data_IF_132620810046
#
_entry.id   IF_132620810046
#
_cell.length_a   1.000
_cell.length_b   1.000
_cell.length_c   1.000
_cell.angle_alpha   90.00
_cell.angle_beta   90.00
_cell.angle_gamma   90.00
#
_symmetry.space_group_name_H-M   'P 1'
#
loop_
_entity.id
_entity.type
_entity.pdbx_description
1 polymer ?
#
# COMPACT_ATOMS: atom_id res chain seq x y z
N UNK A 1 -49.06 1.12 -34.01
CA UNK A 1 -47.78 -0.28 -34.43
C UNK A 1 -45.98 0.61 -33.81
N UNK A 2 -45.62 -0.06 -33.22
CA UNK A 2 -43.75 -0.03 -32.99
C UNK A 2 -43.70 0.71 -31.96
N UNK A 3 -43.13 0.60 -30.70
CA UNK A 3 -42.71 0.68 -29.77
C UNK A 3 -40.97 0.02 -30.18
N UNK A 4 -40.26 0.95 -30.59
CA UNK A 4 -38.46 0.74 -30.62
C UNK A 4 -37.74 0.58 -28.91
N UNK A 5 -37.36 -0.28 -28.36
CA UNK A 5 -37.21 -0.33 -26.85
C UNK A 5 -35.66 -0.01 -27.26
N UNK A 6 -35.16 1.12 -26.02
CA UNK A 6 -33.95 1.05 -25.49
C UNK A 6 -33.62 -0.04 -24.23
N UNK A 7 -32.92 -1.25 -24.66
CA UNK A 7 -32.68 -1.97 -23.59
C UNK A 7 -31.00 -1.95 -23.85
N UNK A 8 -30.56 -1.87 -22.35
CA UNK A 8 -29.64 -2.65 -22.29
C UNK A 8 -28.31 -1.79 -22.74
N UNK A 9 -27.21 -1.12 -22.00
CA UNK A 9 -26.13 -0.66 -22.11
C UNK A 9 -25.48 -0.70 -20.56
N UNK A 10 -26.28 -0.02 -19.79
CA UNK A 10 -26.10 0.48 -18.09
C UNK A 10 -25.42 -1.09 -17.21
N UNK A 11 -25.25 -2.26 -17.43
CA UNK A 11 -25.38 -3.41 -16.90
C UNK A 11 -23.81 -3.72 -17.11
N UNK A 12 -23.33 -3.63 -18.14
CA UNK A 12 -21.79 -4.69 -17.59
C UNK A 12 -20.59 -3.58 -17.12
N UNK A 13 -20.85 -2.55 -17.73
CA UNK A 13 -20.16 -1.22 -17.03
C UNK A 13 -19.87 -1.68 -15.11
N UNK A 14 -21.08 -1.82 -14.59
CA UNK A 14 -21.19 -1.91 -13.19
C UNK A 14 -21.00 -2.90 -12.60
N UNK A 15 -21.33 -4.26 -13.57
CA UNK A 15 -20.60 -5.21 -13.00
C UNK A 15 -18.94 -5.62 -13.35
N UNK A 16 -18.76 -4.99 -14.45
CA UNK A 16 -16.87 -4.94 -14.17
C UNK A 16 -15.87 -3.95 -13.22
N UNK A 17 -17.00 -3.03 -12.68
CA UNK A 17 -16.53 -2.53 -11.45
C UNK A 17 -16.60 -3.09 -10.06
N UNK A 18 -17.45 -4.18 -9.75
CA UNK A 18 -17.85 -4.53 -8.57
C UNK A 18 -16.76 -5.62 -8.62
N UNK A 19 -16.54 -6.92 -9.56
CA UNK A 19 -15.82 -7.55 -9.43
C UNK A 19 -14.19 -6.78 -8.82
N UNK A 20 -14.10 -6.17 -9.54
CA UNK A 20 -12.78 -5.55 -8.95
C UNK A 20 -12.17 -4.71 -7.96
N UNK A 21 -13.65 -4.28 -7.66
CA UNK A 21 -13.56 -3.99 -5.74
C UNK A 21 -13.46 -5.05 -4.87
N UNK A 22 -14.46 -6.23 -5.20
CA UNK A 22 -14.49 -7.19 -3.97
C UNK A 22 -13.05 -8.06 -4.22
N UNK A 23 -12.49 -7.86 -5.62
CA UNK A 23 -11.05 -8.51 -5.40
C UNK A 23 -10.26 -8.10 -4.68
N UNK A 24 -10.25 -6.50 -4.79
CA UNK A 24 -8.91 -5.23 -3.96
C UNK A 24 -9.79 -5.27 -2.12
N UNK A 25 -10.79 -6.14 -2.21
CA UNK A 25 -11.17 -6.39 -0.68
C UNK A 25 -10.89 -7.51 -0.44
N UNK A 26 -10.60 -8.40 -1.16
CA UNK A 26 -9.95 -9.98 -0.54
C UNK A 26 -8.50 -9.68 -0.57
N UNK A 27 -7.92 -8.67 -1.50
CA UNK A 27 -6.13 -8.38 -1.72
C UNK A 27 -5.74 -7.38 -0.03
N UNK A 28 -7.22 -6.89 -0.08
CA UNK A 28 -6.12 -5.54 1.07
C UNK A 28 -6.68 -6.89 2.88
N UNK A 29 -7.67 -7.88 2.76
CA UNK A 29 -7.63 -8.47 4.12
C UNK A 29 -6.45 -9.44 3.96
N UNK A 30 -6.31 -9.87 3.01
CA UNK A 30 -4.92 -10.84 3.04
C UNK A 30 -3.78 -9.94 3.57
N UNK A 31 -3.46 -8.59 3.02
CA UNK A 31 -1.85 -7.69 3.40
C UNK A 31 -2.93 -8.12 4.97
N UNK A 32 -4.08 -7.29 5.85
CA UNK A 32 -4.13 -7.60 7.34
C UNK A 32 -3.88 -8.94 7.69
N UNK A 33 -3.48 -9.65 7.13
CA UNK A 33 -4.04 -11.15 8.02
C UNK A 33 -1.96 -11.39 8.08
N UNK A 34 -1.39 -10.80 7.07
CA UNK A 34 0.26 -10.83 6.89
C UNK A 34 0.67 -9.29 8.02
N UNK A 35 -0.11 -8.72 8.21
CA UNK A 35 0.04 -7.76 9.11
C UNK A 35 -0.06 -8.07 10.70
N UNK A 36 -0.99 -8.82 10.87
CA UNK A 36 -1.67 -9.57 11.90
C UNK A 36 -0.65 -10.98 12.22
N UNK A 37 0.15 -11.61 11.58
CA UNK A 37 0.68 -12.35 11.82
C UNK A 37 2.42 -11.68 12.28
N UNK A 38 2.82 -10.59 11.14
CA UNK A 38 3.62 -10.27 11.38
C UNK A 38 3.72 -9.68 13.45
N UNK A 39 2.96 -9.27 13.91
CA UNK A 39 3.04 -8.48 14.99
C UNK A 39 2.73 -9.79 16.06
N UNK A 40 2.22 -11.02 15.40
CA UNK A 40 2.21 -12.25 16.60
C UNK A 40 2.83 -13.04 16.27
N UNK A 41 3.49 -13.65 15.07
CA UNK A 41 4.10 -14.72 15.19
C UNK A 41 4.87 -14.23 13.13
N UNK A 42 6.18 -13.91 13.91
CA UNK A 42 7.25 -13.38 12.59
C UNK A 42 7.32 -14.30 11.28
N UNK A 43 7.74 -15.59 12.05
CA UNK A 43 8.22 -16.79 11.67
C UNK A 43 7.54 -17.48 10.61
N UNK A 44 6.16 -17.12 10.81
CA UNK A 44 4.96 -17.21 9.75
C UNK A 44 5.03 -16.81 8.45
N UNK A 45 5.87 -15.98 8.23
CA UNK A 45 6.28 -14.98 6.78
C UNK A 45 7.19 -16.00 5.76
N UNK A 46 7.83 -16.80 6.94
CA UNK A 46 8.94 -18.00 6.53
C UNK A 46 8.48 -19.09 6.06
N UNK A 47 9.24 -19.42 4.85
CA UNK A 47 8.72 -21.00 4.39
C UNK A 47 9.43 -21.92 5.47
N UNK A 48 9.88 -21.72 6.19
CA UNK A 48 10.21 -22.44 7.26
C UNK A 48 11.37 -21.47 8.23
N UNK A 49 11.05 -21.74 9.91
CA UNK A 49 11.76 -20.94 10.70
C UNK A 49 13.10 -21.41 11.06
N UNK A 50 13.76 -22.44 10.57
CA UNK A 50 14.91 -22.69 10.05
C UNK A 50 15.48 -23.69 8.58
N UNK A 51 16.59 -23.63 8.15
CA UNK A 51 17.14 -24.59 7.28
C UNK A 51 16.54 -26.19 7.04
N UNK A 52 16.93 -26.30 8.45
CA UNK A 52 16.67 -27.70 8.29
C UNK A 52 15.74 -28.09 9.28
N UNK A 53 14.74 -26.93 10.08
CA UNK A 53 14.15 -27.41 10.90
C UNK A 53 12.71 -28.18 10.52
N UNK A 54 11.71 -28.42 11.16
CA UNK A 54 10.46 -29.00 11.01
C UNK A 54 9.80 -27.96 10.43
N UNK A 55 8.26 -28.26 9.70
CA UNK A 55 7.50 -27.54 8.51
C UNK A 55 6.49 -27.05 9.70
N UNK A 56 6.23 -26.20 10.18
CA UNK A 56 4.98 -25.52 11.09
C UNK A 56 3.83 -26.15 9.55
N UNK A 57 2.58 -26.31 10.54
CA UNK A 57 1.49 -26.60 9.79
C UNK A 57 0.88 -25.34 8.86
N UNK A 58 0.74 -24.54 9.61
CA UNK A 58 0.33 -22.76 8.98
C UNK A 58 1.39 -22.84 7.50
N UNK A 59 2.79 -23.03 7.75
CA UNK A 59 3.66 -22.95 6.95
C UNK A 59 3.52 -23.70 5.36
N UNK A 60 2.76 -24.82 5.69
CA UNK A 60 2.57 -25.79 4.63
C UNK A 60 3.00 -24.68 3.25
N UNK A 61 3.14 -25.72 1.89
CA UNK A 61 2.45 -24.81 0.88
C UNK A 61 1.17 -24.32 0.77
N UNK A 62 0.05 -23.69 -0.19
CA UNK A 62 -0.97 -23.55 -0.05
C UNK A 62 -1.88 -22.96 1.52
N UNK A 63 -1.53 -23.60 2.75
CA UNK A 63 -1.69 -22.97 4.32
C UNK A 63 -1.29 -21.53 4.09
N UNK A 64 0.10 -21.58 3.82
CA UNK A 64 0.90 -20.27 3.85
C UNK A 64 0.57 -18.96 3.41
N UNK A 65 -0.43 -19.04 2.37
CA UNK A 65 -0.79 -17.58 1.48
C UNK A 65 -1.35 -16.69 2.38
N UNK A 66 -2.22 -17.01 3.12
CA UNK A 66 -2.80 -15.83 3.91
C UNK A 66 -2.15 -15.12 4.81
N UNK A 67 -0.84 -15.34 5.16
CA UNK A 67 0.42 -15.29 6.18
C UNK A 67 1.66 -14.89 5.59
N UNK A 68 1.70 -14.89 4.45
CA UNK A 68 3.32 -14.77 3.49
C UNK A 68 2.98 -13.20 3.25
N UNK A 69 1.92 -12.97 2.05
CA UNK A 69 1.48 -11.40 2.30
C UNK A 69 2.28 -11.07 0.60
N UNK A 70 2.91 -11.90 0.39
CA UNK A 70 3.29 -11.56 -1.20
C UNK A 70 2.29 -11.46 -1.97
N UNK A 71 1.34 -12.36 -2.11
CA UNK A 71 0.22 -12.63 -2.93
C UNK A 71 -0.64 -11.56 -2.63
N UNK A 72 -0.95 -10.99 -1.85
CA UNK A 72 -1.65 -9.76 -1.56
C UNK A 72 -1.56 -8.45 -1.87
N UNK A 73 -0.23 -8.45 -1.48
CA UNK A 73 0.71 -7.35 -1.69
C UNK A 73 0.98 -7.27 -3.43
N UNK A 74 0.78 -7.94 -4.25
CA UNK A 74 0.95 -8.00 -5.28
C UNK A 74 -0.32 -7.49 -6.11
N UNK A 75 -1.10 -8.61 -5.64
CA UNK A 75 -2.74 -8.31 -6.44
C UNK A 75 -3.09 -6.81 -5.96
N UNK A 76 -2.91 -6.46 -5.07
CA UNK A 76 -3.49 -5.28 -4.41
C UNK A 76 -2.70 -3.86 -4.92
N UNK A 77 -1.65 -4.05 -5.21
CA UNK A 77 -0.84 -3.34 -6.23
C UNK A 77 -1.43 -3.51 -7.78
N UNK A 78 -1.20 -4.32 -7.95
CA UNK A 78 -2.15 -4.53 -9.69
C UNK A 78 -3.34 -3.86 -9.91
N UNK A 79 -3.99 -4.49 -8.92
CA UNK A 79 -5.71 -4.01 -9.49
C UNK A 79 -5.43 -2.07 -9.42
N UNK A 80 -4.78 -1.87 -7.99
CA UNK A 80 -4.43 -0.28 -8.02
C UNK A 80 -3.69 0.53 -9.04
N UNK A 81 -2.46 0.14 -9.68
CA UNK A 81 -2.68 0.56 -10.82
C UNK A 81 -3.37 0.26 -12.41
N UNK A 82 -4.29 -0.67 -12.18
CA UNK A 82 -5.00 -0.83 -13.36
C UNK A 82 -6.34 -0.61 -13.27
N UNK A 83 -7.17 0.08 -12.22
CA UNK A 83 -8.29 0.98 -11.89
C UNK A 83 -7.64 2.57 -12.18
N UNK A 84 -6.53 2.75 -12.08
CA UNK A 84 -5.66 4.25 -12.36
C UNK A 84 -5.71 4.49 -13.79
N UNK A 85 -5.49 3.06 -14.18
CA UNK A 85 -4.84 2.98 -15.84
C UNK A 85 -6.36 3.36 -16.64
N UNK A 86 -7.31 2.50 -16.24
CA UNK A 86 -8.48 2.20 -17.10
C UNK A 86 -9.50 3.32 -17.36
N UNK A 87 -9.61 4.37 -16.86
CA UNK A 87 -10.25 5.91 -17.09
C UNK A 87 -9.95 6.08 -18.14
N UNK A 88 -8.45 7.12 -17.98
CA UNK A 88 -7.48 7.57 -19.62
C UNK A 88 -8.14 7.02 -20.28
N UNK A 89 -7.22 5.18 -20.55
CA UNK A 89 -7.64 4.64 -21.61
C UNK A 89 -9.08 4.11 -22.05
N UNK A 90 -9.95 4.53 -21.61
CA UNK A 90 -10.92 4.45 -22.04
C UNK A 90 -11.84 5.87 -22.87
N UNK A 91 -11.34 6.71 -22.64
CA UNK A 91 -11.02 8.28 -22.95
C UNK A 91 -10.23 8.48 -24.16
N UNK A 92 -9.28 7.14 -24.08
CA UNK A 92 -8.29 7.45 -25.08
C UNK A 92 -8.86 7.07 -26.55
N UNK A 93 -9.39 5.76 -26.45
CA UNK A 93 -10.34 4.84 -26.97
C UNK A 93 -11.28 5.49 -28.00
N UNK A 94 -11.80 6.57 -27.20
CA UNK A 94 -13.03 7.23 -27.68
C UNK A 94 -12.94 8.51 -27.90
N UNK A 95 -11.30 8.47 -28.78
CA UNK A 95 -10.79 10.00 -29.20
C UNK A 95 -10.82 10.95 -28.31
N UNK A 96 -10.98 10.82 -27.41
CA UNK A 96 -11.50 12.15 -26.15
C UNK A 96 -9.30 12.31 -25.61
N UNK A 97 -8.68 11.90 -26.24
CA UNK A 97 -7.02 12.84 -26.02
C UNK A 97 -7.02 13.86 -24.57
N UNK A 98 -7.24 14.93 -25.15
CA UNK A 98 -7.26 16.30 -24.21
C UNK A 98 -8.22 15.77 -22.81
N UNK A 99 -8.85 15.14 -23.08
CA UNK A 99 -9.67 14.97 -21.47
C UNK A 99 -9.43 13.91 -21.03
N UNK A 100 -8.16 12.37 -21.80
CA UNK A 100 -7.47 11.77 -21.00
C UNK A 100 -6.24 12.32 -20.74
N UNK A 101 -5.66 13.17 -20.92
CA UNK A 101 -4.72 14.11 -20.52
C UNK A 101 -5.10 14.97 -19.20
N UNK A 102 -6.24 15.57 -19.08
CA UNK A 102 -6.73 16.29 -18.15
C UNK A 102 -7.01 15.38 -16.62
N UNK A 103 -7.43 14.15 -16.94
CA UNK A 103 -7.73 13.45 -16.29
C UNK A 103 -6.46 12.48 -15.45
N UNK A 104 -5.39 12.18 -16.01
CA UNK A 104 -4.49 11.60 -15.94
C UNK A 104 -3.48 12.48 -14.57
N UNK A 105 -3.31 14.16 -15.06
CA UNK A 105 -2.86 15.00 -14.37
C UNK A 105 -3.53 15.35 -12.87
N UNK A 106 -4.87 15.40 -13.07
CA UNK A 106 -5.66 15.61 -11.88
C UNK A 106 -5.29 14.40 -11.28
N UNK A 107 -5.13 13.01 -10.97
CA UNK A 107 -4.90 11.72 -10.48
C UNK A 107 -3.43 11.87 -10.14
N UNK A 108 -2.87 12.31 -10.81
CA UNK A 108 -0.63 12.53 -10.12
C UNK A 108 -0.77 13.50 -9.31
N UNK A 109 -1.36 14.67 -9.62
CA UNK A 109 -1.40 16.28 -8.36
C UNK A 109 -1.95 15.55 -7.30
N UNK A 110 -3.31 14.56 -7.22
CA UNK A 110 -3.97 14.19 -5.81
C UNK A 110 -3.59 13.06 -5.13
N UNK A 111 -3.28 11.89 -5.63
CA UNK A 111 -2.08 10.98 -5.22
C UNK A 111 -1.28 11.12 -4.37
N UNK A 112 -0.45 11.79 -4.70
CA UNK A 112 1.07 11.97 -3.50
C UNK A 112 0.14 12.71 -2.31
N UNK A 113 -0.37 13.42 -2.52
CA UNK A 113 -1.14 14.21 -1.83
C UNK A 113 -1.77 13.32 -0.75
N UNK A 114 -2.32 12.83 -1.17
CA UNK A 114 -3.29 12.02 -0.28
C UNK A 114 -2.88 10.44 0.38
N UNK A 115 -1.58 10.46 -0.20
CA UNK A 115 -0.97 9.48 0.61
C UNK A 115 0.45 10.33 2.09
N UNK A 116 0.84 11.14 1.63
CA UNK A 116 1.90 12.05 2.07
C UNK A 116 1.18 11.99 3.51
N UNK A 117 0.07 12.97 3.28
CA UNK A 117 -0.59 13.95 4.38
C UNK A 117 -0.64 12.86 5.84
N UNK A 118 -1.42 11.47 5.31
CA UNK A 118 -1.83 10.52 6.60
C UNK A 118 -0.66 10.03 6.77
N UNK A 119 0.01 9.76 5.99
CA UNK A 119 1.50 9.26 6.34
C UNK A 119 2.67 9.99 7.17
N UNK A 120 2.50 11.65 6.92
CA UNK A 120 3.04 12.23 7.57
C UNK A 120 2.50 12.80 9.38
N UNK A 121 0.79 12.45 9.17
CA UNK A 121 0.27 12.61 10.37
C UNK A 121 0.39 11.44 11.24
N UNK A 122 0.80 10.01 10.80
CA UNK A 122 1.14 9.02 11.48
C UNK A 122 2.59 9.41 12.12
N UNK A 123 3.29 9.59 11.31
CA UNK A 123 4.84 10.38 11.77
C UNK A 123 4.57 10.67 12.53
N UNK A 124 4.40 11.73 12.90
CA UNK A 124 3.84 12.87 13.72
C UNK A 124 3.56 11.97 15.07
N UNK A 125 2.22 11.42 14.87
CA UNK A 125 1.58 11.08 16.41
C UNK A 125 2.57 10.05 16.56
N UNK A 126 3.48 9.05 15.98
CA UNK A 126 4.30 7.82 16.62
C UNK A 126 5.52 8.30 17.01
N UNK A 127 5.87 9.27 16.47
CA UNK A 127 7.07 10.10 17.13
C UNK A 127 6.01 10.98 18.75
N UNK A 128 5.60 11.58 18.64
CA UNK A 128 4.74 12.22 19.79
C UNK A 128 5.11 11.03 20.97
N UNK A 129 4.21 9.60 21.33
CA UNK A 129 3.88 8.75 21.72
C UNK A 129 5.27 8.17 22.01
N UNK A 130 6.00 8.24 21.09
CA UNK A 130 7.72 8.10 21.78
C UNK A 130 8.16 8.86 22.34
N UNK A 131 7.83 10.20 22.48
CA UNK A 131 8.69 11.16 23.46
C UNK A 131 8.10 11.12 24.68
N UNK A 132 6.56 10.81 24.55
CA UNK A 132 5.72 10.29 26.06
C UNK A 132 6.74 8.96 26.91
N UNK A 133 7.41 8.31 26.03
CA UNK A 133 7.83 7.06 26.51
C UNK A 133 7.54 5.59 26.26
N UNK A 134 6.39 5.61 25.93
CA UNK A 134 5.15 4.62 25.29
C UNK A 134 5.72 3.54 24.29
N UNK A 135 6.94 3.94 23.66
CA UNK A 135 7.37 2.79 23.21
C UNK A 135 8.56 1.99 23.97
N UNK A 136 8.69 2.35 25.04
CA UNK A 136 9.36 1.71 26.25
C UNK A 136 8.54 0.57 26.72
N UNK A 137 7.48 0.44 26.77
CA UNK A 137 6.38 -1.10 27.03
C UNK A 137 6.56 -1.91 25.59
N UNK A 138 6.73 -1.56 24.53
CA UNK A 138 6.71 -2.40 23.74
C UNK A 138 7.69 -3.06 23.60
N UNK A 139 9.50 -2.09 23.76
CA UNK A 139 10.63 -2.53 24.16
C UNK A 139 10.78 -3.86 25.20
N UNK A 140 9.74 -4.20 25.84
CA UNK A 140 9.34 -5.09 27.33
C UNK A 140 8.53 -6.18 26.74
N UNK A 141 8.05 -6.28 25.31
CA UNK A 141 7.21 -7.25 25.05
C UNK A 141 7.99 -8.57 24.46
N UNK A 142 7.47 -9.83 24.49
CA UNK A 142 7.83 -10.85 24.15
C UNK A 142 7.86 -10.79 22.60
N UNK A 143 6.82 -10.16 22.08
CA UNK A 143 7.33 -10.11 20.41
C UNK A 143 8.26 -9.31 19.64
N UNK A 144 8.94 -9.96 19.18
CA UNK A 144 10.16 -9.53 18.62
C UNK A 144 9.64 -8.73 17.26
N UNK A 145 9.03 -8.62 16.77
CA UNK A 145 8.93 -7.18 15.80
C UNK A 145 8.64 -5.99 16.62
N UNK A 146 7.48 -6.30 18.02
CA UNK A 146 7.52 -5.15 18.64
C UNK A 146 8.29 -4.57 19.18
N UNK A 147 9.63 -5.05 19.57
CA UNK A 147 10.30 -4.93 20.17
C UNK A 147 11.43 -4.12 19.25
N UNK A 148 11.57 -5.12 17.72
CA UNK A 148 12.22 -4.22 16.90
C UNK A 148 11.81 -2.94 16.54
N UNK A 149 10.72 -3.11 16.51
CA UNK A 149 9.81 -1.56 15.76
C UNK A 149 9.36 -0.61 16.77
N UNK A 150 9.72 -1.07 18.06
CA UNK A 150 10.45 0.08 19.36
C UNK A 150 11.19 0.93 19.14
N UNK A 151 11.03 2.27 18.67
CA UNK A 151 12.68 3.20 18.94
C UNK A 151 12.62 3.47 20.43
N UNK A 152 13.97 3.83 20.85
CA UNK A 152 14.32 4.52 21.97
C UNK A 152 14.84 5.74 21.16
N UNK A 153 14.26 6.60 22.39
CA UNK A 153 14.25 7.90 22.26
C UNK A 153 15.31 8.49 22.77
N UNK A 154 15.95 9.25 22.17
CA UNK A 154 17.29 10.09 22.01
C UNK A 154 17.26 11.29 23.40
N UNK A 155 17.83 11.30 24.92
CA UNK A 155 17.48 12.53 25.70
C UNK A 155 17.43 14.00 25.07
N UNK A 156 18.45 14.13 24.11
CA UNK A 156 18.63 15.87 22.86
C UNK A 156 17.08 15.72 22.99
N UNK A 157 16.04 16.75 23.34
CA UNK A 157 15.14 16.83 22.21
C UNK A 157 15.18 17.44 20.88
N UNK A 158 16.15 18.69 20.46
CA UNK A 158 16.70 19.00 19.40
C UNK A 158 17.28 17.50 18.40
N UNK A 159 17.53 16.45 19.11
CA UNK A 159 18.00 15.65 18.08
C UNK A 159 16.98 15.08 17.43
N UNK A 160 15.99 14.59 18.25
CA UNK A 160 14.81 14.17 17.90
C UNK A 160 13.82 14.61 16.92
N UNK A 161 14.02 16.51 16.94
CA UNK A 161 13.32 17.28 16.17
C UNK A 161 13.98 16.81 14.95
N UNK A 162 15.03 16.97 14.53
CA UNK A 162 16.22 16.50 13.68
C UNK A 162 15.89 15.32 13.03
N UNK A 163 15.89 13.79 14.05
CA UNK A 163 15.48 12.78 13.61
C UNK A 163 13.88 12.68 12.75
N UNK A 164 12.59 13.41 13.21
CA UNK A 164 11.93 13.74 12.78
C UNK A 164 11.79 13.77 11.23
N UNK A 165 12.22 15.05 11.13
CA UNK A 165 12.66 15.61 9.37
C UNK A 165 13.73 14.59 8.52
N UNK A 166 14.62 13.89 9.59
CA UNK A 166 15.47 13.11 8.47
C UNK A 166 14.84 11.64 8.22
N UNK A 167 14.09 11.04 9.24
CA UNK A 167 12.82 10.09 9.06
C UNK A 167 11.98 10.52 7.91
N UNK A 168 11.15 11.50 7.92
CA UNK A 168 9.96 11.95 6.81
C UNK A 168 11.06 11.94 5.52
N UNK A 169 12.52 12.73 5.43
CA UNK A 169 13.00 12.26 4.42
C UNK A 169 13.40 11.18 3.60
N UNK A 170 13.77 9.94 4.97
CA UNK A 170 14.17 8.54 4.31
C UNK A 170 12.87 8.31 3.95
N UNK A 171 11.59 8.40 4.26
CA UNK A 171 10.20 7.91 4.04
C UNK A 171 9.86 8.33 2.29
N UNK A 172 10.49 9.02 2.07
CA UNK A 172 10.40 9.20 0.48
C UNK A 172 11.40 9.12 -0.38
N UNK A 173 12.79 8.85 0.41
CA UNK A 173 14.05 8.68 -0.83
C UNK A 173 14.33 7.06 -0.59
N UNK A 174 14.15 6.18 0.41
CA UNK A 174 14.81 5.27 0.75
C UNK A 174 14.30 4.09 1.44
N UNK A 175 12.70 4.76 1.60
CA UNK A 175 11.64 4.07 2.37
C UNK A 175 11.57 3.84 3.75
N UNK A 176 12.74 4.14 4.43
CA UNK A 176 13.00 3.73 5.52
C UNK A 176 11.73 4.93 6.50
N UNK A 177 11.70 3.70 8.09
CA UNK A 177 10.61 4.60 8.77
C UNK A 177 10.38 4.43 10.01
N UNK A 178 11.60 4.74 10.69
CA UNK A 178 11.53 4.14 12.13
C UNK A 178 10.43 3.92 13.18
N UNK A 179 9.20 4.81 13.02
CA UNK A 179 8.36 4.51 14.04
C UNK A 179 7.29 3.85 13.40
N UNK A 180 7.30 3.47 11.93
CA UNK A 180 6.08 2.83 11.50
C UNK A 180 6.70 1.73 10.21
N UNK A 181 7.65 0.50 10.36
CA UNK A 181 8.05 -0.24 9.38
C UNK A 181 7.26 -0.58 8.19
N UNK A 182 5.72 -0.48 8.10
CA UNK A 182 5.38 -0.93 7.22
C UNK A 182 4.73 0.23 6.32
N UNK A 183 4.97 1.68 7.03
CA UNK A 183 5.00 2.66 5.61
C UNK A 183 6.85 2.80 4.67
N UNK A 184 7.02 1.26 4.30
CA UNK A 184 7.85 1.28 3.26
C UNK A 184 7.14 0.92 1.62
N UNK A 185 6.11 0.11 1.97
CA UNK A 185 5.48 0.38 0.88
C UNK A 185 4.41 1.38 0.23
N UNK A 186 4.23 2.95 1.11
CA UNK A 186 4.13 3.82 0.22
C UNK A 186 5.18 5.02 -0.87
N UNK A 187 6.16 4.14 -0.85
CA UNK A 187 7.26 4.96 -1.98
C UNK A 187 6.86 3.99 -3.16
N UNK A 188 7.82 2.71 -2.85
CA UNK A 188 7.43 1.71 -4.19
C UNK A 188 5.85 1.83 -4.85
N UNK A 189 4.56 2.21 -3.83
CA UNK A 189 3.05 2.36 -4.92
C UNK A 189 3.14 3.55 -5.31
N UNK A 190 3.87 4.84 -4.77
CA UNK A 190 3.42 6.29 -5.26
C UNK A 190 4.44 5.81 -6.92
N UNK A 191 6.06 5.58 -6.64
CA UNK A 191 6.96 5.34 -7.94
C UNK A 191 6.20 4.61 -9.02
N UNK A 192 5.33 3.41 -8.75
CA UNK A 192 4.31 2.82 -9.47
C UNK A 192 3.49 3.22 -9.91
N UNK A 193 2.66 3.80 -9.26
CA UNK A 193 1.72 4.95 -10.08
C UNK A 193 2.17 6.22 -10.58
N UNK A 194 2.99 6.38 -10.50
CA UNK A 194 3.79 7.69 -11.73
C UNK A 194 4.37 7.11 -12.61
N UNK A 195 5.01 6.14 -12.34
CA UNK A 195 5.29 5.36 -13.86
C UNK A 195 4.03 4.62 -14.65
N UNK A 196 3.12 4.37 -14.34
CA UNK A 196 1.51 4.44 -14.86
C UNK A 196 0.80 5.36 -15.70
N UNK A 197 1.05 6.84 -14.76
CA UNK A 197 0.84 8.11 -15.57
C UNK A 197 2.00 8.21 -16.70
N UNK A 198 2.85 8.19 -16.61
CA UNK A 198 4.13 8.30 -17.62
C UNK A 198 3.68 7.45 -18.92
N UNK A 199 3.56 6.22 -18.92
CA UNK A 199 3.68 5.19 -19.75
C UNK A 199 2.29 5.55 -20.68
N UNK A 200 1.28 6.05 -20.02
CA UNK A 200 -0.46 6.29 -20.16
C UNK A 200 0.34 7.62 -21.25
N UNK A 201 0.63 8.59 -20.77
CA UNK A 201 1.09 9.98 -21.91
C UNK A 201 2.04 9.64 -22.72
N UNK A 202 2.82 8.66 -22.30
CA UNK A 202 3.76 8.30 -23.59
C UNK A 202 3.33 7.60 -25.11
N UNK A 203 1.90 6.67 -24.22
CA UNK A 203 1.48 5.49 -25.42
C UNK A 203 0.24 6.24 -25.62
N UNK A 204 -0.37 7.05 -25.69
CA UNK A 204 -1.30 7.92 -26.02
C UNK A 204 -0.82 8.81 -27.08
N UNK A 205 -1.37 8.14 -28.48
CA UNK A 205 -0.76 8.81 -29.86
C UNK A 205 -2.32 9.86 -30.41
N UNK A 206 -1.76 10.67 -31.06
CA UNK A 206 -2.90 11.87 -31.54
C UNK A 206 -2.88 11.11 -32.47
#
# INVERSE_FOLDING_TARGET
MGSGGSSGSGGDNGRNVKWVDGLRGMASFLVLLTHLARAFDYNLFNARDTENGPIRLLQHPVLRIPWQGRIGVTIFAFLTGYVCALKPLRLSRAGNHNTAFSSIAKSAFRRPIRLIMPATIALILSWTIAQFGAFTVGRRCDSGWLRFSSVSVNPSFLHEVKRLFRVFLATWTNGHMDYDDHQWALLPLLKGSMMVYVTLVATINF
#
